data_IF_791119370583
#
_entry.id   IF_791119370583
#
_cell.length_a   1.000
_cell.length_b   1.000
_cell.length_c   1.000
_cell.angle_alpha   90.00
_cell.angle_beta   90.00
_cell.angle_gamma   90.00
#
_symmetry.space_group_name_H-M   'P 1'
#
loop_
_entity.id
_entity.type
_entity.pdbx_description
1 polymer ?
#
# COMPACT_ATOMS: atom_id res chain seq x y z
N UNK A 1 -8.92 4.51 -14.91
CA UNK A 1 -10.18 5.29 -14.71
C UNK A 1 -10.55 6.34 -13.94
N UNK A 2 -11.45 7.27 -14.22
CA UNK A 2 -12.43 8.30 -13.32
C UNK A 2 -13.42 7.81 -13.04
N UNK A 3 -14.11 6.72 -14.09
CA UNK A 3 -15.63 5.73 -13.47
C UNK A 3 -15.12 5.13 -12.16
N UNK A 4 -16.48 4.81 -11.47
CA UNK A 4 -16.78 4.98 -10.24
C UNK A 4 -18.45 4.39 -10.15
N UNK A 5 -18.97 3.49 -9.81
CA UNK A 5 -19.92 2.57 -8.84
C UNK A 5 -20.43 3.18 -7.65
N UNK A 6 -19.50 4.09 -6.95
CA UNK A 6 -19.90 4.75 -6.16
C UNK A 6 -19.28 6.29 -5.61
N UNK A 7 -20.29 7.06 -4.86
CA UNK A 7 -19.89 8.46 -4.70
C UNK A 7 -19.33 8.65 -3.05
N UNK A 8 -18.36 8.31 -2.67
CA UNK A 8 -17.75 8.96 -1.38
C UNK A 8 -17.76 10.31 -1.50
N UNK A 9 -17.91 10.82 -0.37
CA UNK A 9 -17.61 12.14 0.30
C UNK A 9 -16.36 12.48 0.37
N UNK A 10 -15.34 11.53 0.63
CA UNK A 10 -13.83 11.83 0.75
C UNK A 10 -13.63 11.26 0.12
N UNK A 11 -13.66 11.05 -1.48
CA UNK A 11 -13.33 10.71 -2.63
C UNK A 11 -12.00 11.87 -2.80
N UNK A 12 -10.45 11.55 -2.73
CA UNK A 12 -9.87 12.05 -3.20
C UNK A 12 -9.06 12.17 -4.39
N UNK A 13 -9.89 11.49 -5.37
CA UNK A 13 -10.22 11.42 -6.65
C UNK A 13 -11.44 11.94 -7.40
N UNK A 14 -12.06 12.51 -6.56
CA UNK A 14 -12.72 12.83 -7.34
C UNK A 14 -14.16 11.79 -8.27
N UNK A 15 -13.92 10.90 -8.31
CA UNK A 15 -13.89 10.00 -9.44
C UNK A 15 -14.96 9.81 -10.12
N UNK A 16 -15.84 10.41 -9.64
CA UNK A 16 -17.15 10.72 -10.87
C UNK A 16 -18.55 12.11 -11.35
N UNK A 17 -17.41 13.05 -10.79
CA UNK A 17 -18.55 14.33 -10.93
C UNK A 17 -17.95 14.86 -12.19
N UNK A 18 -17.22 15.27 -12.91
CA UNK A 18 -16.44 15.87 -13.88
C UNK A 18 -17.24 16.34 -15.47
N UNK A 19 -17.78 15.51 -15.54
CA UNK A 19 -18.64 15.88 -16.56
C UNK A 19 -18.15 15.18 -18.08
N UNK A 20 -16.91 14.17 -17.99
CA UNK A 20 -16.16 13.50 -18.49
C UNK A 20 -15.86 12.20 -18.26
N UNK A 21 -15.27 11.27 -18.93
CA UNK A 21 -14.74 9.69 -18.72
C UNK A 21 -12.97 10.04 -19.11
N UNK A 22 -12.02 9.93 -18.45
CA UNK A 22 -10.81 9.76 -18.64
C UNK A 22 -10.89 8.39 -18.41
N UNK A 23 -10.43 7.55 -19.04
CA UNK A 23 -10.05 6.35 -19.13
C UNK A 23 -8.77 5.89 -20.25
N UNK A 24 -7.85 5.58 -19.92
CA UNK A 24 -6.67 5.44 -20.93
C UNK A 24 -6.85 4.44 -22.06
N UNK A 25 -6.78 3.81 -22.81
CA UNK A 25 -6.59 2.87 -23.39
C UNK A 25 -5.97 2.29 -23.45
N UNK A 26 -5.91 0.81 -23.72
CA UNK A 26 -5.09 -0.41 -24.01
C UNK A 26 -3.40 -0.06 -24.43
N UNK A 27 -3.62 0.41 -25.27
CA UNK A 27 -2.30 0.91 -25.88
C UNK A 27 -1.71 1.97 -24.85
N UNK A 28 -1.83 3.25 -24.80
CA UNK A 28 -1.99 4.23 -23.99
C UNK A 28 -1.66 3.98 -22.42
N UNK A 29 -2.16 2.36 -21.90
CA UNK A 29 -1.80 1.77 -20.49
C UNK A 29 -0.27 1.33 -20.92
N UNK A 30 -0.29 0.65 -21.83
CA UNK A 30 1.03 -0.24 -22.38
C UNK A 30 2.26 0.77 -22.60
N UNK A 31 1.77 1.91 -23.20
CA UNK A 31 2.91 3.09 -22.89
C UNK A 31 3.43 3.78 -21.56
N UNK A 32 2.60 3.73 -20.43
CA UNK A 32 2.60 4.09 -19.47
C UNK A 32 3.74 2.77 -18.56
N UNK A 33 3.07 1.76 -18.87
CA UNK A 33 3.68 0.78 -18.12
C UNK A 33 5.44 0.47 -18.69
N UNK A 34 5.05 0.64 -20.25
CA UNK A 34 6.86 0.77 -20.36
C UNK A 34 7.64 1.94 -20.05
N UNK A 35 7.34 3.32 -20.35
CA UNK A 35 7.93 4.31 -19.53
C UNK A 35 8.31 3.80 -18.29
N UNK A 36 7.47 3.26 -17.19
CA UNK A 36 7.81 3.01 -16.03
C UNK A 36 8.68 1.96 -16.07
N UNK A 37 8.86 0.96 -16.47
CA UNK A 37 10.01 0.34 -17.00
C UNK A 37 11.46 0.23 -17.72
N UNK A 38 11.58 1.70 -18.49
CA UNK A 38 12.23 2.08 -18.64
C UNK A 38 13.28 3.37 -18.05
N UNK A 39 12.50 3.07 -16.73
CA UNK A 39 13.64 4.34 -15.70
C UNK A 39 14.75 3.75 -15.37
N UNK A 40 15.79 4.66 -14.99
CA UNK A 40 17.00 4.21 -14.60
C UNK A 40 16.95 5.09 -13.58
N UNK A 41 18.09 5.02 -12.81
CA UNK A 41 18.93 3.33 -12.95
C UNK A 41 18.23 2.31 -12.38
N UNK A 42 16.90 2.29 -11.77
CA UNK A 42 16.52 1.24 -11.40
C UNK A 42 14.45 1.30 -11.86
N UNK A 43 14.61 0.46 -12.54
CA UNK A 43 13.06 -0.05 -13.24
C UNK A 43 11.72 0.18 -12.34
N UNK A 44 10.52 0.74 -12.61
CA UNK A 44 9.51 0.20 -11.58
C UNK A 44 9.50 -0.66 -11.40
N UNK A 45 9.39 -1.36 -10.53
CA UNK A 45 8.99 -2.97 -9.83
C UNK A 45 7.79 -3.49 -9.33
N UNK A 46 7.07 -2.62 -8.94
CA UNK A 46 5.53 -2.39 -8.39
C UNK A 46 4.57 -1.11 -9.14
N UNK A 47 3.74 -1.66 -9.49
CA UNK A 47 2.38 -1.05 -10.11
C UNK A 47 1.37 -1.44 -9.40
N UNK A 48 0.28 -0.34 -9.12
CA UNK A 48 -0.99 -0.33 -8.52
C UNK A 48 -1.88 0.16 -9.46
N UNK A 49 -2.86 -0.25 -10.24
CA UNK A 49 -4.07 0.10 -11.13
C UNK A 49 -5.39 0.51 -9.32
N UNK A 50 -5.70 2.21 -10.32
CA UNK A 50 -6.35 2.78 -9.73
C UNK A 50 -7.07 3.56 -10.60
N UNK A 51 -7.72 4.61 -9.73
CA UNK A 51 -8.51 5.51 -10.30
C UNK A 51 -10.28 5.96 -9.30
N UNK A 52 -10.92 5.94 -10.10
CA UNK A 52 -12.37 5.61 -9.77
C UNK A 52 -12.43 4.13 -9.05
N UNK A 53 -13.07 2.73 -10.01
CA UNK A 53 -13.37 1.42 -9.47
C UNK A 53 -12.41 0.78 -11.10
N UNK A 54 -11.12 0.88 -10.36
CA UNK A 54 -10.45 -0.02 -11.83
C UNK A 54 -11.11 -1.68 -12.39
N UNK A 55 -12.23 -1.91 -11.29
CA UNK A 55 -13.20 -3.26 -11.49
C UNK A 55 -14.08 -2.91 -12.65
N UNK A 56 -13.84 -1.84 -13.12
CA UNK A 56 -15.28 -1.57 -14.03
C UNK A 56 -14.68 -1.68 -15.48
N UNK A 57 -13.62 -2.05 -15.59
CA UNK A 57 -12.72 -2.06 -16.53
C UNK A 57 -13.12 -3.07 -17.28
N UNK A 58 -13.26 -4.08 -17.89
CA UNK A 58 -13.89 -5.61 -18.59
C UNK A 58 -12.44 -5.87 -19.20
N UNK A 59 -11.54 -5.08 -19.66
CA UNK A 59 -9.85 -5.65 -20.01
C UNK A 59 -9.23 -5.39 -19.24
N UNK A 60 -9.39 -5.71 -17.58
CA UNK A 60 -8.08 -5.15 -16.58
C UNK A 60 -7.64 -6.56 -16.48
N UNK A 61 -8.03 -7.88 -16.78
CA UNK A 61 -7.25 -8.93 -16.75
C UNK A 61 -5.89 -9.14 -17.56
N UNK A 62 -6.33 -8.23 -18.44
CA UNK A 62 -5.18 -8.50 -19.59
C UNK A 62 -3.81 -6.87 -19.27
N UNK A 63 -5.21 -6.15 -19.03
CA UNK A 63 -3.82 -5.06 -18.46
C UNK A 63 -2.88 -5.50 -17.33
N UNK A 64 -3.37 -6.55 -16.45
CA UNK A 64 -2.60 -7.20 -15.38
C UNK A 64 -1.38 -7.98 -16.21
N UNK A 65 -2.24 -8.38 -17.02
CA UNK A 65 -1.02 -9.67 -17.63
C UNK A 65 -0.21 -9.03 -18.29
N UNK A 66 -0.48 -8.04 -18.76
CA UNK A 66 0.55 -6.92 -20.01
C UNK A 66 1.87 -6.64 -19.23
N UNK A 67 1.15 -6.12 -17.44
CA UNK A 67 2.45 -5.88 -16.41
C UNK A 67 3.26 -6.67 -16.05
N UNK A 68 2.63 -7.51 -15.81
CA UNK A 68 3.60 -8.88 -15.65
C UNK A 68 4.61 -9.78 -17.01
N UNK A 69 3.85 -9.44 -18.20
CA UNK A 69 4.94 -9.58 -19.22
C UNK A 69 5.94 -8.17 -19.51
N UNK A 70 5.79 -7.30 -19.06
CA UNK A 70 7.15 -6.00 -19.06
C UNK A 70 7.67 -6.21 -17.91
N UNK A 71 7.67 -7.23 -16.92
CA UNK A 71 8.24 -7.42 -15.76
C UNK A 71 8.43 -7.03 -14.48
N UNK A 72 6.76 -6.01 -13.87
CA UNK A 72 6.45 -5.88 -12.39
C UNK A 72 6.16 -6.94 -11.89
N UNK A 73 6.78 -7.08 -11.19
CA UNK A 73 7.30 -8.02 -10.06
C UNK A 73 6.07 -8.35 -9.45
N UNK A 74 5.56 -7.17 -8.86
CA UNK A 74 4.09 -6.68 -8.03
C UNK A 74 3.28 -6.17 -8.76
N UNK A 75 1.99 -6.65 -8.87
CA UNK A 75 0.98 -5.98 -9.31
C UNK A 75 -0.90 -5.97 -8.79
N UNK A 76 -1.01 -4.21 -8.38
CA UNK A 76 -1.93 -4.25 -7.45
C UNK A 76 -3.11 -3.54 -8.19
N UNK A 77 -4.32 -3.77 -7.31
CA UNK A 77 -5.45 -2.70 -7.32
C UNK A 77 -5.93 -2.51 -6.36
N UNK A 78 -6.14 -1.03 -6.35
CA UNK A 78 -6.99 -0.45 -5.32
C UNK A 78 -8.77 -0.46 -5.51
N UNK A 79 -9.13 -0.87 -4.65
CA UNK A 79 -11.08 -1.34 -5.10
C UNK A 79 -11.69 -1.11 -3.96
N UNK A 80 -13.15 -1.07 -4.30
CA UNK A 80 -13.94 -0.56 -3.15
C UNK A 80 -14.73 -2.38 -2.59
N UNK A 81 -14.27 -2.74 -3.82
CA UNK A 81 -14.65 -4.56 -3.42
C UNK A 81 -16.42 -5.21 -3.70
N UNK A 82 -17.14 -4.21 -4.60
CA UNK A 82 -18.18 -4.73 -4.88
C UNK A 82 -18.56 -5.55 -6.03
N UNK A 83 -17.70 -4.79 -7.29
CA UNK A 83 -17.33 -6.36 -8.11
C UNK A 83 -16.64 -7.69 -7.48
N UNK A 84 -16.20 -7.29 -6.78
CA UNK A 84 -15.16 -9.25 -6.68
C UNK A 84 -16.30 -9.70 -5.44
N UNK A 85 -17.39 -9.24 -4.49
CA UNK A 85 -18.31 -9.70 -3.69
C UNK A 85 -19.01 -10.00 -4.85
N UNK A 86 -19.61 -9.73 -5.68
CA UNK A 86 -20.51 -10.06 -6.52
C UNK A 86 -20.57 -10.72 -7.56
N UNK A 87 -19.36 -10.84 -7.91
CA UNK A 87 -18.61 -11.94 -9.36
C UNK A 87 -17.92 -12.87 -8.18
N UNK A 88 -18.03 -14.03 -8.04
CA UNK A 88 -16.94 -14.68 -7.46
C UNK A 88 -16.32 -15.51 -8.37
N UNK A 89 -16.14 -15.37 -9.65
CA UNK A 89 -15.23 -15.90 -10.48
C UNK A 89 -13.81 -14.41 -10.64
N UNK A 90 -14.68 -13.34 -10.62
CA UNK A 90 -13.26 -12.22 -10.89
C UNK A 90 -12.05 -12.50 -9.88
N UNK A 91 -12.16 -12.54 -8.48
CA UNK A 91 -10.80 -12.60 -7.70
C UNK A 91 -10.11 -13.62 -8.67
N UNK A 92 -10.34 -14.95 -8.97
CA UNK A 92 -9.88 -16.02 -9.98
C UNK A 92 -9.25 -15.74 -10.98
N UNK A 93 -10.01 -14.55 -11.97
CA UNK A 93 -9.64 -13.96 -12.71
C UNK A 93 -8.99 -13.55 -12.69
N UNK A 94 -8.30 -12.44 -12.19
CA UNK A 94 -7.44 -11.48 -11.49
C UNK A 94 -6.59 -11.97 -11.17
N UNK A 95 -6.26 -12.75 -10.34
CA UNK A 95 -5.04 -13.73 -9.45
C UNK A 95 -4.70 -14.31 -10.87
N UNK A 96 -5.22 -15.38 -11.86
CA UNK A 96 -4.24 -15.73 -12.97
C UNK A 96 -4.41 -14.92 -14.11
N UNK A 97 -4.60 -13.80 -14.00
CA UNK A 97 -3.44 -12.50 -14.99
C UNK A 97 -2.49 -12.09 -14.16
N UNK A 98 -2.11 -12.49 -12.99
CA UNK A 98 -0.86 -12.31 -12.10
C UNK A 98 -0.99 -11.39 -10.96
N UNK A 99 -2.22 -10.76 -10.41
CA UNK A 99 -2.63 -10.44 -9.32
C UNK A 99 -2.05 -10.43 -8.61
N UNK A 100 -1.29 -9.54 -7.62
CA UNK A 100 0.08 -9.99 -6.46
C UNK A 100 -1.22 -9.78 -5.49
N UNK A 101 -1.64 -8.43 -5.13
CA UNK A 101 -2.53 -7.77 -4.11
C UNK A 101 -3.91 -7.36 -4.84
N UNK A 102 -4.73 -7.16 -3.76
CA UNK A 102 -5.80 -6.39 -3.51
C UNK A 102 -5.81 -5.21 -2.39
N UNK A 103 -5.74 -3.89 -2.64
CA UNK A 103 -5.68 -2.75 -1.48
C UNK A 103 -8.03 -2.93 -2.04
N UNK A 104 -7.76 -3.45 -0.86
CA UNK A 104 -9.52 -2.99 -0.17
C UNK A 104 -10.09 -1.56 0.53
N UNK A 105 -10.40 -1.33 -0.04
CA UNK A 105 -11.34 -0.23 0.67
C UNK A 105 -12.32 -0.78 2.08
N UNK A 106 -11.86 -0.25 3.18
CA UNK A 106 -12.45 -0.93 4.33
C UNK A 106 -12.27 0.21 5.36
N UNK A 107 -13.46 0.63 5.52
CA UNK A 107 -13.18 2.02 6.45
C UNK A 107 -13.82 1.71 7.97
N UNK A 108 -14.51 0.70 8.34
CA UNK A 108 -15.15 0.22 9.36
C UNK A 108 -15.38 -0.94 9.85
N UNK A 109 -15.47 -1.50 10.89
CA UNK A 109 -16.08 -2.96 10.77
C UNK A 109 -17.38 -3.45 11.06
N UNK A 110 -18.31 -2.23 10.96
CA UNK A 110 -19.63 -1.77 10.93
C UNK A 110 -20.46 -1.18 9.69
N UNK A 111 -21.98 -1.26 9.96
CA UNK A 111 -22.22 -0.57 8.79
C UNK A 111 -22.56 0.97 9.07
N UNK A 112 -22.19 1.33 10.23
CA UNK A 112 -21.66 3.05 10.65
C UNK A 112 -20.98 3.61 9.77
N UNK A 113 -19.83 2.67 10.12
CA UNK A 113 -18.68 3.37 9.38
C UNK A 113 -18.23 2.76 7.94
N UNK A 114 -19.09 1.63 7.50
CA UNK A 114 -18.57 1.40 6.74
C UNK A 114 -20.04 0.53 5.88
N UNK A 115 -21.12 1.41 5.10
CA UNK A 115 -22.45 0.71 4.58
C UNK A 115 -21.97 -0.44 4.08
N UNK A 116 -20.64 -0.65 2.97
CA UNK A 116 -21.08 -1.90 2.18
C UNK A 116 -19.83 -2.97 2.89
N UNK A 117 -19.71 -3.22 4.46
CA UNK A 117 -19.15 -4.21 5.02
C UNK A 117 -19.26 -5.58 4.75
N UNK A 118 -20.53 -5.65 4.33
CA UNK A 118 -21.02 -6.94 4.16
C UNK A 118 -21.02 -7.46 3.14
N UNK A 119 -20.84 -6.76 1.78
CA UNK A 119 -19.88 -7.23 0.71
C UNK A 119 -18.47 -7.05 0.35
N UNK A 120 -17.89 -6.19 1.24
CA UNK A 120 -16.33 -6.46 1.75
C UNK A 120 -16.17 -7.30 2.01
N UNK A 121 -16.47 -7.98 3.18
CA UNK A 121 -16.49 -9.04 3.71
C UNK A 121 -16.52 -10.25 2.33
N UNK A 122 -17.24 -10.30 1.81
CA UNK A 122 -17.51 -11.50 0.31
C UNK A 122 -16.95 -11.36 -0.32
N UNK A 123 -16.12 -10.02 -0.57
CA UNK A 123 -15.13 -10.30 -1.45
C UNK A 123 -13.68 -10.68 -0.50
N UNK A 124 -13.70 -10.58 0.30
CA UNK A 124 -12.13 -11.56 1.23
C UNK A 124 -12.76 -12.84 1.18
N UNK A 125 -13.76 -13.03 1.45
CA UNK A 125 -14.27 -14.63 1.43
C UNK A 125 -13.79 -15.33 -0.44
N UNK A 126 -14.40 -14.21 -1.33
CA UNK A 126 -13.73 -14.71 -2.96
C UNK A 126 -12.72 -14.36 -2.65
N UNK A 127 -11.83 -13.78 -2.30
CA UNK A 127 -10.05 -13.77 -1.95
C UNK A 127 -9.55 -15.07 -1.67
N UNK A 128 -9.67 -15.63 -0.31
CA UNK A 128 -9.15 -16.44 0.27
C UNK A 128 -9.48 -17.79 -0.84
N UNK A 129 -10.85 -17.86 -1.06
CA UNK A 129 -11.04 -18.97 -1.98
C UNK A 129 -10.28 -19.26 -2.90
N UNK A 130 -9.80 -18.08 -3.89
CA UNK A 130 -8.95 -18.48 -4.96
C UNK A 130 -7.02 -18.53 -4.17
N UNK A 131 -6.91 -18.17 -2.73
CA UNK A 131 -5.89 -17.92 -1.76
C UNK A 131 -5.17 -16.39 -2.72
N UNK A 132 -5.88 -15.21 -2.93
CA UNK A 132 -5.86 -13.32 -3.40
C UNK A 132 -5.18 -12.74 -2.00
N UNK A 133 -4.16 -12.18 -2.07
CA UNK A 133 -3.72 -11.80 -0.82
C UNK A 133 -4.12 -10.18 -0.85
N UNK A 134 -5.21 -10.42 0.54
CA UNK A 134 -5.78 -8.40 0.69
C UNK A 134 -5.15 -7.94 1.81
N UNK A 135 -4.79 -6.69 1.52
CA UNK A 135 -4.34 -5.05 2.24
C UNK A 135 -5.87 -4.28 2.61
N UNK A 136 -5.92 -4.23 3.60
CA UNK A 136 -7.33 -2.95 4.12
C UNK A 136 -6.68 -1.65 4.25
N UNK A 137 -7.71 -0.78 3.45
CA UNK A 137 -6.99 0.55 3.81
C UNK A 137 -8.14 1.60 3.87
N UNK A 138 -8.41 1.49 5.42
CA UNK A 138 -9.13 2.48 6.11
C UNK A 138 -8.77 3.94 5.60
N UNK A 139 -9.42 4.48 5.03
CA UNK A 139 -9.48 6.40 5.06
C UNK A 139 -10.46 6.97 7.29
N UNK A 140 -9.44 7.51 7.49
CA UNK A 140 -9.68 7.56 8.85
C UNK A 140 -9.84 9.29 8.84
N UNK A 141 -11.16 9.66 9.21
CA UNK A 141 -11.51 10.91 9.58
C UNK A 141 -11.81 10.87 11.20
N UNK A 142 -11.09 12.02 12.01
CA UNK A 142 -11.89 12.05 13.20
C UNK A 142 -13.35 12.36 13.44
N UNK A 143 -13.78 12.24 14.50
CA UNK A 143 -15.46 12.31 14.60
C UNK A 143 -16.19 11.00 14.05
N UNK A 144 -15.58 10.05 13.12
CA UNK A 144 -16.12 9.58 11.94
C UNK A 144 -15.86 8.56 12.19
N UNK A 145 -14.48 7.62 12.21
CA UNK A 145 -14.46 6.14 12.21
C UNK A 145 -12.92 6.07 13.15
N UNK A 146 -12.34 6.61 13.32
CA UNK A 146 -11.12 6.55 14.45
C UNK A 146 -11.00 6.19 15.66
N UNK A 147 -12.51 5.76 16.11
CA UNK A 147 -13.10 4.63 17.47
C UNK A 147 -12.90 3.24 17.35
N UNK A 148 -12.65 2.64 15.27
CA UNK A 148 -12.82 1.36 15.08
C UNK A 148 -11.71 1.19 14.74
N UNK A 149 -10.58 1.92 14.90
CA UNK A 149 -9.18 1.60 14.10
C UNK A 149 -8.31 0.15 14.93
N UNK A 150 -9.01 0.02 16.21
CA UNK A 150 -8.21 -1.21 17.26
C UNK A 150 -9.14 -2.66 16.43
N UNK A 151 -10.35 -2.53 16.38
CA UNK A 151 -10.97 -3.38 15.85
C UNK A 151 -11.10 -3.86 13.88
N UNK A 152 -10.40 -2.79 13.43
CA UNK A 152 -9.47 -3.10 11.99
C UNK A 152 -9.11 -3.99 11.97
N UNK A 153 -7.66 -3.77 12.91
CA UNK A 153 -6.40 -4.51 13.35
C UNK A 153 -7.00 -5.61 13.99
N UNK A 154 -8.01 -5.80 14.51
CA UNK A 154 -7.97 -7.37 14.94
C UNK A 154 -9.31 -8.43 14.40
N UNK A 155 -10.01 -7.66 13.52
CA UNK A 155 -10.34 -8.07 12.15
C UNK A 155 -9.81 -8.83 11.23
N UNK A 156 -8.74 -7.75 10.69
CA UNK A 156 -7.43 -8.32 10.19
C UNK A 156 -6.52 -9.47 10.45
N UNK A 157 -6.63 -9.09 12.15
CA UNK A 157 -5.50 -10.40 12.82
C UNK A 157 -6.65 -11.51 12.87
N UNK A 158 -8.02 -11.64 12.81
CA UNK A 158 -8.68 -12.96 12.72
C UNK A 158 -9.02 -13.14 11.01
N UNK A 159 -8.47 -12.82 10.71
CA UNK A 159 -8.33 -13.31 9.13
C UNK A 159 -6.93 -13.23 8.59
N UNK A 160 -6.06 -13.25 9.25
CA UNK A 160 -4.40 -13.54 8.67
C UNK A 160 -3.96 -14.30 7.66
N UNK A 161 -4.61 -15.34 7.19
CA UNK A 161 -4.56 -15.99 6.03
C UNK A 161 -4.81 -15.63 5.00
N UNK A 162 -5.60 -14.47 4.63
CA UNK A 162 -5.60 -13.77 3.58
C UNK A 162 -5.37 -12.56 3.73
N UNK A 163 -5.60 -11.44 4.96
CA UNK A 163 -5.19 -10.68 5.32
C UNK A 163 -3.95 -10.27 5.20
N UNK A 164 -3.07 -9.53 4.51
CA UNK A 164 -1.62 -9.44 5.17
C UNK A 164 -0.84 -7.99 5.25
N UNK A 165 -2.15 -7.22 5.99
CA UNK A 165 -1.67 -5.87 6.43
C UNK A 165 -2.90 -4.91 6.31
N UNK A 166 -3.13 -3.81 6.87
CA UNK A 166 -3.77 -2.95 6.94
C UNK A 166 -3.07 -1.24 6.94
N UNK A 167 -3.35 -0.39 5.73
CA UNK A 167 -2.65 0.58 5.39
C UNK A 167 -3.58 1.45 5.84
N UNK A 168 -3.68 2.48 6.76
CA UNK A 168 -4.54 3.27 7.27
C UNK A 168 -4.01 4.33 6.55
N UNK A 169 -5.40 5.45 6.10
CA UNK A 169 -4.98 6.90 5.44
C UNK A 169 -5.77 7.96 6.14
N UNK A 170 -5.22 8.62 7.23
CA UNK A 170 -5.46 9.67 7.60
C UNK A 170 -5.81 10.80 6.33
N UNK A 171 -7.30 11.10 6.30
CA UNK A 171 -7.91 11.81 5.50
C UNK A 171 -7.27 12.73 5.17
N UNK A 172 -7.11 12.77 3.86
CA UNK A 172 -6.41 14.04 3.10
C UNK A 172 -7.82 14.97 2.25
N UNK A 173 -7.65 16.32 2.59
CA UNK A 173 -8.89 17.64 2.11
C UNK A 173 -8.62 17.74 0.75
N UNK A 174 -8.48 16.59 -0.08
CA UNK A 174 -8.48 16.62 -1.67
C UNK A 174 -9.31 16.14 -2.46
N UNK A 175 -9.97 16.55 -3.46
CA UNK A 175 -11.32 15.71 -4.47
C UNK A 175 -12.31 16.58 -4.06
N UNK A 176 -13.15 15.40 -3.54
CA UNK A 176 -14.48 15.93 -3.14
C UNK A 176 -14.65 16.58 -1.34
N UNK A 177 -13.09 15.99 -0.85
CA UNK A 177 -13.31 16.95 0.41
C UNK A 177 -12.24 18.04 0.14
N UNK A 178 -12.08 18.66 -0.77
CA UNK A 178 -11.66 20.04 -1.17
C UNK A 178 -12.35 20.72 -0.60
N UNK A 179 -13.61 21.13 -0.42
CA UNK A 179 -14.45 22.56 -0.36
C UNK A 179 -14.80 22.55 1.30
N UNK A 180 -14.51 21.43 2.08
CA UNK A 180 -15.55 21.60 3.03
C UNK A 180 -14.64 22.64 3.91
N UNK A 181 -16.12 23.21 4.62
CA UNK A 181 -15.52 24.19 5.75
C UNK A 181 -14.47 24.09 6.73
N UNK A 182 -13.55 25.42 6.65
CA UNK A 182 -12.25 25.09 7.80
C UNK A 182 -12.25 24.40 8.97
N UNK A 183 -14.01 24.89 9.70
CA UNK A 183 -14.27 24.58 11.06
C UNK A 183 -14.56 22.67 11.01
N UNK A 184 -14.73 22.28 9.73
CA UNK A 184 -15.03 20.85 9.76
C UNK A 184 -14.02 20.62 9.31
N UNK A 185 -13.15 20.95 8.72
CA UNK A 185 -11.43 20.58 8.12
C UNK A 185 -10.42 20.32 9.32
N UNK A 186 -10.83 21.58 10.21
CA UNK A 186 -10.21 21.22 11.49
C UNK A 186 -10.29 20.09 12.52
N UNK A 187 -11.86 19.89 12.45
CA UNK A 187 -12.15 19.14 13.69
C UNK A 187 -12.39 17.65 13.05
N UNK A 188 -12.42 17.22 11.47
CA UNK A 188 -12.54 15.75 11.01
C UNK A 188 -10.22 15.67 10.74
N UNK A 189 -9.82 16.76 10.89
CA UNK A 189 -7.65 16.27 10.73
C UNK A 189 -7.35 15.33 11.55
N UNK A 190 -7.01 14.01 11.11
CA UNK A 190 -6.59 13.23 11.69
C UNK A 190 -5.12 13.15 11.21
N UNK A 191 -3.99 12.35 12.46
CA UNK A 191 -2.85 12.29 11.58
C UNK A 191 -2.23 11.60 12.16
N UNK A 192 -0.84 11.03 11.47
CA UNK A 192 0.04 9.76 11.83
C UNK A 192 0.29 9.53 13.45
N UNK A 193 0.13 10.72 14.32
CA UNK A 193 0.40 10.38 16.16
C UNK A 193 -0.88 10.05 16.48
N UNK A 194 -2.47 10.67 16.28
CA UNK A 194 -3.48 10.57 16.67
C UNK A 194 -3.65 8.90 16.02
N UNK A 195 -3.43 8.05 14.57
CA UNK A 195 -3.46 7.19 14.37
C UNK A 195 -2.72 6.22 15.48
N UNK A 196 -1.22 5.96 15.70
CA UNK A 196 -0.52 5.29 16.36
C UNK A 196 -1.27 5.17 18.19
N UNK A 197 -1.25 6.58 18.36
CA UNK A 197 -2.27 6.61 19.73
C UNK A 197 -3.59 5.77 20.01
N UNK A 198 -4.37 6.01 18.99
CA UNK A 198 -5.33 5.25 18.98
C UNK A 198 -5.12 3.82 19.17
N UNK A 199 -4.24 3.50 18.06
CA UNK A 199 -3.99 1.86 17.50
C UNK A 199 -3.74 1.59 19.04
N UNK A 200 -2.92 2.82 20.09
CA UNK A 200 -2.31 1.90 21.95
C UNK A 200 -3.57 1.69 22.69
N UNK A 201 -4.47 2.86 22.47
CA UNK A 201 -5.46 2.87 23.46
C UNK A 201 -6.06 1.68 23.40
N UNK A 202 -6.97 1.88 21.88
CA UNK A 202 -8.05 0.48 21.50
C UNK A 202 -7.50 -0.79 21.48
N UNK A 203 -5.96 -1.49 21.40
CA UNK A 203 -5.61 -2.61 21.59
C UNK A 203 -5.23 -3.02 22.66
N UNK A 204 -5.43 -1.95 23.89
CA UNK A 204 -5.35 -2.03 25.17
C UNK A 204 -3.56 -2.51 25.47
N UNK A 205 -2.82 -1.79 24.61
CA UNK A 205 -1.14 -1.50 24.66
C UNK A 205 -0.58 -2.73 24.32
N UNK A 206 -1.50 -3.74 23.58
CA UNK A 206 -0.42 -4.72 22.79
C UNK A 206 0.35 -4.12 21.83
N UNK A 207 -0.44 -3.05 20.98
CA UNK A 207 0.47 -2.77 20.09
C UNK A 207 0.92 -0.90 20.88
N UNK A 208 2.23 -0.33 20.97
CA UNK A 208 2.41 0.87 21.29
C UNK A 208 3.00 1.86 20.45
N UNK A 209 2.53 2.84 20.99
CA UNK A 209 3.15 4.35 19.81
C UNK A 209 4.12 3.96 19.41
N UNK A 210 5.43 3.83 20.29
CA UNK A 210 6.32 3.45 20.46
C UNK A 210 7.00 2.22 18.86
N UNK A 211 6.21 1.13 18.56
CA UNK A 211 6.51 -0.06 18.04
C UNK A 211 5.98 0.44 16.26
N UNK A 212 6.30 1.64 15.88
CA UNK A 212 6.13 2.09 14.52
C UNK A 212 7.53 3.06 14.27
N UNK A 213 7.76 2.45 13.16
CA UNK A 213 8.83 2.96 12.60
C UNK A 213 8.40 3.80 11.17
N UNK A 214 9.48 5.17 11.11
CA UNK A 214 9.22 5.94 9.74
C UNK A 214 9.35 5.02 8.64
N UNK A 215 8.76 5.08 7.26
CA UNK A 215 8.94 4.24 6.27
C UNK A 215 10.60 4.31 5.84
N UNK A 216 11.18 5.91 5.33
CA UNK A 216 12.54 5.88 5.20
C UNK A 216 13.87 4.74 6.13
N UNK A 217 13.51 3.97 7.46
CA UNK A 217 14.10 3.54 8.14
C UNK A 217 14.66 2.18 7.17
N UNK A 218 13.91 1.49 6.51
CA UNK A 218 14.15 0.35 5.48
C UNK A 218 15.74 1.11 4.32
N UNK A 219 15.76 2.24 4.26
CA UNK A 219 16.82 2.43 2.80
C UNK A 219 18.19 2.20 3.20
N UNK A 220 18.79 1.54 4.64
CA UNK A 220 19.80 1.02 5.24
C UNK A 220 19.77 -0.45 4.64
N UNK A 221 18.63 -1.33 4.51
CA UNK A 221 18.26 -2.56 3.92
C UNK A 221 19.01 -2.47 2.22
N UNK A 222 18.06 -1.20 1.24
CA UNK A 222 18.77 -0.84 0.01
C UNK A 222 20.02 -0.98 -0.22
N UNK A 223 20.54 0.11 0.67
CA UNK A 223 21.84 0.23 0.66
C UNK A 223 23.09 -1.18 1.14
N UNK A 224 22.48 -1.97 1.63
CA UNK A 224 23.23 -3.45 1.71
C UNK A 224 23.02 -3.81 0.66
N UNK A 225 22.02 -4.27 0.27
CA UNK A 225 21.42 -5.30 -1.02
C UNK A 225 22.15 -4.42 -2.26
N UNK A 226 22.30 -3.43 -2.47
CA UNK A 226 22.90 -2.33 -3.64
C UNK A 226 24.55 -2.65 -3.42
N UNK A 227 24.80 -2.55 -2.35
CA UNK A 227 26.32 -2.76 -1.83
C UNK A 227 26.79 -4.57 -2.21
N UNK A 228 26.24 -5.18 -1.92
CA UNK A 228 26.64 -6.45 -1.95
C UNK A 228 25.87 -7.52 -3.13
N UNK A 229 25.09 -7.02 -4.13
CA UNK A 229 24.83 -6.91 -5.14
C UNK A 229 25.67 -6.54 -6.43
N UNK A 230 26.07 -5.09 -6.08
CA UNK A 230 26.43 -4.45 -7.11
C UNK A 230 25.55 -3.83 -7.63
N UNK A 231 24.32 -4.16 -7.65
CA UNK A 231 23.45 -3.71 -8.60
C UNK A 231 22.32 -2.39 -8.11
N UNK A 232 22.20 -1.71 -8.58
CA UNK A 232 20.98 -0.34 -7.90
C UNK A 232 19.68 -0.83 -6.88
N UNK A 233 19.08 -0.26 -6.16
CA UNK A 233 18.28 -0.74 -5.62
C UNK A 233 17.34 0.53 -5.50
N UNK A 234 16.16 -0.05 -4.99
CA UNK A 234 15.12 1.39 -5.11
C UNK A 234 14.87 1.69 -3.09
N UNK A 235 15.36 2.62 -2.94
CA UNK A 235 15.32 3.25 -1.97
C UNK A 235 14.15 4.09 -1.84
N UNK A 236 13.11 3.40 -0.50
CA UNK A 236 12.28 4.30 0.00
C UNK A 236 12.58 5.81 1.05
N UNK A 237 12.72 6.09 0.61
CA UNK A 237 13.65 7.87 0.81
C UNK A 237 12.39 8.46 1.24
N UNK A 238 11.21 8.36 1.10
CA UNK A 238 9.78 9.46 1.40
C UNK A 238 10.39 9.83 2.49
N UNK A 239 9.44 11.36 2.81
CA UNK A 239 9.64 12.29 3.86
C UNK A 239 9.01 11.42 4.90
N UNK A 240 9.82 11.27 6.49
CA UNK A 240 9.27 10.53 7.87
C UNK A 240 7.54 11.20 8.18
N UNK A 241 7.69 11.72 7.39
CA UNK A 241 5.83 12.79 7.83
C UNK A 241 4.86 11.83 6.66
N UNK A 242 5.54 11.45 5.90
CA UNK A 242 4.67 10.48 4.52
C UNK A 242 3.64 9.42 5.51
N UNK A 243 4.74 8.43 6.44
CA UNK A 243 3.84 7.42 6.26
C UNK A 243 5.07 6.60 7.71
N UNK A 244 3.99 6.11 8.25
CA UNK A 244 4.99 5.29 9.45
C UNK A 244 4.56 3.30 9.26
N UNK A 245 5.03 2.54 9.44
CA UNK A 245 4.75 0.47 9.51
C UNK A 245 5.45 0.21 10.75
N UNK A 246 4.60 -0.69 11.35
CA UNK A 246 5.07 -2.27 11.80
C UNK A 246 5.01 -3.30 11.26
N UNK A 247 5.43 -4.45 11.77
CA UNK A 247 4.35 -6.13 11.74
C UNK A 247 4.22 -6.29 12.90
N UNK A 248 2.82 -6.79 12.84
CA UNK A 248 2.72 -7.48 14.21
C UNK A 248 2.30 -9.29 13.61
N UNK A 249 3.29 -9.70 14.61
CA UNK A 249 2.87 -11.86 14.53
C UNK A 249 1.76 -11.76 14.87
N UNK A 250 0.63 -12.64 14.71
CA UNK A 250 -0.40 -13.03 15.70
C UNK A 250 -0.29 -14.24 15.79
N UNK A 251 -0.48 -14.62 17.22
CA UNK A 251 -0.28 -15.79 18.24
C UNK A 251 -1.72 -15.91 18.84
N UNK A 252 -2.26 -16.76 19.02
CA UNK A 252 -3.06 -17.18 19.94
C UNK A 252 -4.14 -15.91 20.12
N UNK A 253 -4.33 -14.83 19.31
CA UNK A 253 -5.06 -14.18 19.31
C UNK A 253 -4.46 -12.73 20.00
N UNK A 254 -3.19 -12.49 19.93
CA UNK A 254 -2.38 -11.70 20.34
C UNK A 254 -1.64 -11.04 19.78
N UNK A 255 -1.67 -9.96 19.86
CA UNK A 255 -0.52 -9.47 18.67
C UNK A 255 0.46 -9.06 19.26
N UNK A 256 1.39 -9.38 18.58
CA UNK A 256 3.03 -8.94 18.90
C UNK A 256 3.69 -8.26 17.88
N UNK A 257 4.02 -7.23 18.20
CA UNK A 257 5.03 -6.33 17.30
C UNK A 257 6.34 -6.26 17.46
N UNK A 258 6.92 -6.37 16.32
CA UNK A 258 8.07 -7.40 15.85
C UNK A 258 9.41 -6.82 16.60
N UNK A 259 9.46 -5.08 16.92
CA UNK A 259 9.89 -4.72 17.90
C UNK A 259 10.29 -5.43 19.50
N UNK A 260 9.20 -6.29 19.78
CA UNK A 260 9.57 -7.12 21.51
C UNK A 260 10.29 -8.00 21.51
N UNK A 261 10.78 -8.58 19.68
CA UNK A 261 11.27 -9.49 19.99
C UNK A 261 12.72 -9.63 18.75
N UNK A 262 13.01 -8.67 18.34
CA UNK A 262 13.59 -8.10 17.68
C UNK A 262 14.06 -6.26 17.48
N UNK A 263 15.48 -6.15 18.05
CA UNK A 263 16.09 -4.97 17.98
C UNK A 263 16.11 -4.06 17.10
N UNK A 264 15.17 -3.55 16.52
CA UNK A 264 14.99 -3.06 14.84
C UNK A 264 15.79 -1.56 15.00
N UNK A 265 16.32 -1.03 15.67
CA UNK A 265 17.22 0.05 15.65
C UNK A 265 18.64 -0.43 15.48
N UNK A 266 18.72 -1.26 16.23
CA UNK A 266 20.51 -2.13 16.14
C UNK A 266 20.41 -2.65 14.67
N UNK A 267 18.87 -3.09 14.13
CA UNK A 267 19.21 -3.91 13.05
C UNK A 267 19.62 -3.06 11.68
N UNK A 268 18.91 -1.73 12.11
CA UNK A 268 18.77 -0.59 10.50
C UNK A 268 20.71 -0.19 10.90
N UNK A 269 21.37 0.14 12.15
CA UNK A 269 22.47 0.63 12.22
C UNK A 269 23.01 -0.71 11.51
N UNK A 270 22.58 -1.92 11.90
CA UNK A 270 23.93 -2.95 11.08
C UNK A 270 24.01 -3.02 10.06
N UNK A 271 22.86 -3.01 9.32
CA UNK A 271 22.62 -2.73 7.81
C UNK A 271 23.48 -2.08 7.42
N UNK A 272 23.12 -0.95 7.96
CA UNK A 272 24.00 0.91 7.35
C UNK A 272 25.51 0.51 7.35
N UNK A 273 26.05 0.17 9.32
CA UNK A 273 27.60 -0.70 9.08
C UNK A 273 27.77 -1.30 7.70
N UNK A 274 26.72 -2.58 7.82
CA UNK A 274 27.44 -3.39 6.75
C UNK A 274 27.34 -2.97 4.82
N UNK A 275 26.65 -2.26 5.03
CA UNK A 275 26.84 -1.23 3.69
C UNK A 275 27.89 -0.50 3.52
N UNK A 276 28.07 -0.16 4.25
CA UNK A 276 29.35 1.10 4.38
C UNK A 276 30.82 0.38 4.43
N UNK A 277 30.90 -0.45 4.88
CA UNK A 277 31.86 -1.65 4.65
C UNK A 277 32.42 -2.24 3.58
N UNK A 278 31.17 -2.82 2.94
CA UNK A 278 31.49 -3.43 1.28
C UNK A 278 31.38 -2.05 0.49
N UNK A 279 30.84 -1.21 0.39
CA UNK A 279 31.35 -0.36 -0.62
C UNK A 279 32.73 0.17 -0.29
N UNK A 280 33.47 0.27 0.37
CA UNK A 280 34.62 0.71 0.49
C UNK A 280 35.53 -0.56 0.20
N UNK A 281 34.88 -1.74 0.25
CA UNK A 281 35.84 -3.13 0.41
C UNK A 281 36.58 -4.29 -0.97
N UNK A 282 35.39 -4.00 -1.89
CA UNK A 282 35.27 -4.52 -2.98
C UNK A 282 34.94 -6.21 -3.13
N UNK A 283 34.80 -6.91 -3.61
CA UNK A 283 34.30 -8.23 -3.58
C UNK A 283 34.80 -9.42 -2.52
N UNK A 284 35.74 -8.96 -2.34
CA UNK A 284 37.02 -9.71 -1.21
C UNK A 284 35.91 -9.98 0.06
N UNK A 285 35.40 -8.68 0.61
CA UNK A 285 34.29 -8.39 1.71
C UNK A 285 33.63 -9.25 1.81
N UNK A 286 32.94 -9.52 0.69
CA UNK A 286 31.38 -10.16 1.06
C UNK A 286 31.09 -11.39 1.84
N UNK A 287 31.99 -12.51 2.12
CA UNK A 287 31.28 -13.44 3.04
C UNK A 287 32.03 -12.96 4.22
N UNK A 288 32.73 -12.23 4.44
CA UNK A 288 33.28 -11.71 6.34
C UNK A 288 32.02 -10.64 6.29
N UNK A 289 31.23 -10.06 5.38
CA UNK A 289 29.77 -8.66 5.94
C UNK A 289 29.10 -10.04 5.95
N UNK A 290 28.63 -10.66 5.13
CA UNK A 290 27.85 -12.23 5.20
C UNK A 290 27.74 -12.46 6.92
N UNK A 291 29.18 -13.26 7.09
CA UNK A 291 29.60 -13.71 8.24
C UNK A 291 29.20 -12.93 9.68
N UNK A 292 29.63 -11.68 9.44
CA UNK A 292 28.95 -10.64 10.51
C UNK A 292 27.63 -10.29 10.53
N UNK A 293 26.80 -10.10 10.07
CA UNK A 293 25.68 -9.94 9.86
C UNK A 293 24.61 -11.26 10.13
N UNK A 294 25.40 -12.66 9.77
CA UNK A 294 24.57 -13.75 10.74
C UNK A 294 24.92 -14.12 12.13
N UNK A 295 26.49 -13.94 12.50
CA UNK A 295 26.83 -13.67 13.97
C UNK A 295 25.72 -12.25 14.89
N UNK A 296 25.42 -11.55 14.48
CA UNK A 296 25.13 -10.13 14.87
C UNK A 296 23.53 -10.81 14.81
N UNK A 297 22.86 -11.32 14.56
CA UNK A 297 21.79 -11.78 14.17
C UNK A 297 21.43 -12.61 15.60
N UNK A 298 22.26 -13.08 16.05
CA UNK A 298 22.30 -13.68 17.77
C UNK A 298 22.14 -12.75 18.52
N UNK A 299 22.57 -11.50 18.49
CA UNK A 299 22.16 -10.49 19.44
C UNK A 299 21.26 -9.39 19.28
N UNK A 300 20.95 -9.33 18.31
CA UNK A 300 19.36 -8.54 17.54
C UNK A 300 18.08 -9.18 17.91
N UNK A 301 17.91 -10.44 17.92
CA UNK A 301 16.56 -11.18 17.93
C UNK A 301 16.48 -12.02 19.94
N UNK A 302 15.58 -11.68 20.63
CA UNK A 302 15.42 -12.19 21.58
C UNK A 302 14.50 -13.50 21.46
N UNK A 303 14.78 -14.86 21.58
CA UNK A 303 14.46 -16.06 21.48
C UNK A 303 13.52 -16.31 22.24
N UNK A 304 13.41 -15.83 23.62
CA UNK A 304 12.75 -16.14 24.50
C UNK A 304 10.96 -15.68 24.38
N UNK A 305 11.40 -14.24 23.94
CA UNK A 305 9.65 -13.59 23.43
C UNK A 305 9.37 -13.60 22.34
N UNK A 306 10.27 -14.34 21.04
CA UNK A 306 9.44 -14.06 20.12
C UNK A 306 8.18 -15.32 19.65
N UNK A 307 7.36 -15.39 19.06
CA UNK A 307 6.27 -16.46 18.93
C UNK A 307 6.58 -17.50 18.03
N UNK A 308 6.31 -18.32 18.38
CA UNK A 308 6.43 -20.14 18.64
C UNK A 308 6.24 -20.47 17.29
N UNK A 309 4.94 -19.57 16.56
CA UNK A 309 5.21 -19.69 15.31
C UNK A 309 5.83 -19.60 14.50
N UNK A 310 6.93 -18.86 14.88
CA UNK A 310 8.07 -18.37 13.71
C UNK A 310 9.12 -18.82 14.53
N UNK A 311 10.23 -19.07 13.46
CA UNK A 311 12.05 -19.41 13.80
C UNK A 311 12.48 -17.99 12.74
N UNK A 312 12.48 -16.95 13.54
CA UNK A 312 12.69 -15.68 12.76
C UNK A 312 14.44 -15.93 12.17
N UNK A 313 15.06 -16.35 13.10
CA UNK A 313 17.10 -16.23 13.16
C UNK A 313 16.89 -17.43 11.91
N UNK A 314 16.09 -18.65 11.75
CA UNK A 314 16.33 -19.86 11.22
C UNK A 314 15.70 -18.87 9.46
N UNK A 315 14.79 -18.37 9.77
CA UNK A 315 13.88 -17.63 8.43
C UNK A 315 15.56 -16.77 7.28
N UNK A 316 15.61 -15.63 8.41
CA UNK A 316 16.37 -14.73 8.01
C UNK A 316 17.44 -15.54 7.25
N UNK A 317 18.28 -16.41 8.01
CA UNK A 317 19.67 -17.22 8.05
C UNK A 317 19.60 -17.92 6.18
N UNK A 318 18.38 -18.37 6.39
CA UNK A 318 17.62 -19.30 5.06
C UNK A 318 17.72 -18.53 3.56
N UNK A 319 17.00 -17.03 3.77
CA UNK A 319 17.18 -16.09 3.14
C UNK A 319 18.46 -15.47 2.27
N UNK A 320 19.33 -15.07 3.29
CA UNK A 320 20.25 -14.44 3.57
C UNK A 320 21.77 -15.86 2.78
N UNK A 321 21.53 -16.87 3.13
CA UNK A 321 22.73 -17.72 2.94
C UNK A 321 21.99 -18.32 1.20
N UNK A 322 20.68 -18.93 1.30
CA UNK A 322 19.99 -19.57 -0.17
C UNK A 322 19.13 -19.01 -0.67
N UNK A 323 18.83 -17.76 -0.45
CA UNK A 323 18.22 -16.83 -1.92
C UNK A 323 17.02 -17.65 -1.56
N UNK A 324 16.33 -18.71 -0.61
CA UNK A 324 15.06 -19.04 -0.55
C UNK A 324 14.49 -17.87 -0.37
N UNK A 325 13.54 -17.32 -0.90
CA UNK A 325 11.85 -16.47 -0.48
C UNK A 325 11.19 -16.91 -0.44
N UNK A 326 10.78 -18.03 -0.75
CA UNK A 326 9.68 -19.20 -0.03
C UNK A 326 9.70 -19.00 1.51
N UNK A 327 10.52 -18.80 2.19
CA UNK A 327 10.71 -18.65 3.92
C UNK A 327 10.35 -17.32 4.08
N UNK A 328 10.22 -16.56 3.25
CA UNK A 328 8.75 -14.97 3.30
C UNK A 328 7.64 -15.49 3.36
N UNK A 329 7.62 -16.35 2.58
CA UNK A 329 5.72 -17.06 2.29
C UNK A 329 5.13 -17.48 3.88
N UNK A 330 5.94 -18.52 4.02
CA UNK A 330 5.17 -18.33 5.49
C UNK A 330 5.56 -17.32 6.88
N UNK A 331 6.20 -16.42 6.60
CA UNK A 331 6.30 -15.03 7.42
C UNK A 331 5.19 -14.44 7.43
N UNK A 332 4.67 -14.15 5.99
CA UNK A 332 3.58 -13.30 5.60
C UNK A 332 1.87 -13.68 6.19
N UNK A 333 2.44 -15.33 6.34
CA UNK A 333 0.93 -16.51 6.78
C UNK A 333 0.52 -15.87 8.72
N UNK A 334 1.69 -15.30 9.26
CA UNK A 334 1.32 -14.97 10.54
C UNK A 334 1.60 -13.74 10.60
N UNK A 335 1.80 -13.20 10.04
CA UNK A 335 2.45 -11.50 10.08
C UNK A 335 1.58 -10.78 8.97
N UNK A 336 0.89 -9.35 10.59
CA UNK A 336 -0.12 -8.02 9.53
C UNK A 336 1.39 -6.90 9.67
N UNK A 337 1.31 -6.30 8.31
CA UNK A 337 1.51 -5.44 8.13
C UNK A 337 0.95 -4.38 8.50
N UNK A 338 1.11 -3.41 9.19
CA UNK A 338 0.27 -2.29 9.81
C UNK A 338 1.23 -1.44 9.75
N UNK A 339 0.79 -0.08 8.43
CA UNK A 339 0.84 1.02 7.99
C UNK A 339 0.01 2.49 8.12
N UNK A 340 0.68 3.60 8.61
CA UNK A 340 -0.43 4.77 8.30
C UNK A 340 0.69 5.46 7.04
N UNK A 341 -0.27 5.66 6.47
CA UNK A 341 -0.24 6.39 5.12
C UNK A 341 -0.87 7.80 5.20
N UNK A 342 0.16 9.03 5.48
CA UNK A 342 -0.96 10.68 5.04
C UNK A 342 -0.16 11.01 3.79
N UNK A 343 -1.07 11.43 3.20
CA UNK A 343 -1.48 12.39 1.59
C UNK A 343 -1.40 13.38 2.09
N UNK A 344 -0.56 14.53 1.95
CA UNK A 344 -0.98 15.91 1.55
C UNK A 344 -2.09 16.36 0.66
N UNK A 345 -2.45 17.47 1.21
CA UNK A 345 -3.71 18.28 0.94
C UNK A 345 -3.34 19.37 0.72
N UNK A 346 -4.02 20.21 0.09
CA UNK A 346 -3.60 21.74 0.00
C UNK A 346 -3.57 22.97 1.10
N UNK A 347 -3.66 22.16 2.07
CA UNK A 347 -3.33 22.87 3.32
C UNK A 347 -2.01 22.48 4.34
N UNK A 348 -1.72 21.76 3.65
CA UNK A 348 -1.05 20.87 4.50
C UNK A 348 0.57 20.39 3.22
N UNK A 349 0.54 21.01 2.40
CA UNK A 349 1.23 21.01 0.73
C UNK A 349 2.90 21.52 1.53
N UNK A 350 3.68 20.70 1.25
CA UNK A 350 5.19 20.52 1.38
C UNK A 350 6.28 20.16 0.09
N UNK A 351 6.51 21.00 -0.29
CA UNK A 351 7.33 20.73 -1.73
C UNK A 351 8.65 19.72 -1.33
N UNK A 352 9.13 19.60 -0.22
CA UNK A 352 10.38 18.66 0.37
C UNK A 352 9.52 17.48 0.42
N UNK A 353 8.65 16.98 0.81
CA UNK A 353 7.62 16.13 0.81
C UNK A 353 7.66 15.30 -0.15
N UNK A 354 7.28 16.15 -1.73
CA UNK A 354 7.10 15.95 -2.85
C UNK A 354 8.31 15.82 -3.38
N UNK A 355 9.44 16.26 -3.83
CA UNK A 355 11.00 15.80 -3.66
C UNK A 355 11.00 14.38 -3.40
N UNK A 356 10.52 13.82 -2.31
CA UNK A 356 11.16 12.73 -1.84
C UNK A 356 9.62 11.36 -2.63
N UNK A 357 8.59 11.97 -2.79
CA UNK A 357 7.62 11.01 -2.72
C UNK A 357 8.12 9.56 -3.25
N UNK A 358 7.85 8.50 -2.90
CA UNK A 358 8.07 7.37 -3.35
C UNK A 358 6.55 6.59 -4.07
N UNK A 359 5.96 7.56 -4.45
CA UNK A 359 4.54 6.87 -5.39
C UNK A 359 4.22 8.24 -6.35
N UNK A 360 4.17 7.39 -7.51
CA UNK A 360 4.27 8.18 -8.31
C UNK A 360 2.61 7.32 -9.21
N UNK A 361 2.27 8.29 -10.02
CA UNK A 361 0.78 8.49 -10.99
C UNK A 361 2.14 8.00 -12.56
N UNK A 362 1.99 7.25 -13.29
CA UNK A 362 2.33 6.85 -14.80
C UNK A 362 0.98 7.81 -15.30
N UNK A 363 1.16 8.53 -16.43
CA UNK A 363 -0.09 9.19 -17.32
C UNK A 363 0.53 9.32 -18.68
N UNK A 364 -0.99 9.67 -19.67
CA UNK A 364 -0.47 9.31 -21.12
C UNK A 364 0.43 10.18 -21.48
N UNK A 365 1.04 10.15 -22.71
CA UNK A 365 2.68 11.03 -22.42
C UNK A 365 3.59 10.93 -21.94
N UNK A 366 3.78 9.94 -21.32
CA UNK A 366 5.07 9.70 -20.96
C UNK A 366 5.62 10.47 -19.70
N UNK A 367 4.62 11.27 -18.79
CA UNK A 367 4.74 12.00 -17.46
C UNK A 367 4.39 11.18 -16.13
N UNK A 368 5.52 11.17 -15.42
CA UNK A 368 5.49 10.35 -14.59
C UNK A 368 5.30 11.47 -13.26
N UNK A 369 4.52 11.39 -12.11
CA UNK A 369 4.14 12.63 -11.65
C UNK A 369 4.52 11.93 -9.72
N UNK A 370 4.30 12.68 -8.86
CA UNK A 370 4.32 12.97 -7.46
C UNK A 370 2.88 12.33 -7.04
N UNK A 371 2.49 11.71 -6.32
CA UNK A 371 1.05 11.40 -5.68
C UNK A 371 0.36 12.11 -5.05
N UNK A 372 0.96 13.32 -4.12
CA UNK A 372 0.56 14.42 -3.80
C UNK A 372 0.06 15.77 -4.88
N UNK A 373 1.65 15.55 -5.51
CA UNK A 373 1.41 16.76 -6.50
C UNK A 373 0.24 17.12 -8.00
N UNK A 374 -0.01 15.31 -8.12
CA UNK A 374 -1.19 14.73 -8.96
C UNK A 374 -2.20 15.32 -8.41
N UNK A 375 -2.80 14.54 -7.52
CA UNK A 375 -4.50 15.18 -6.19
C UNK A 375 -4.38 16.17 -6.02
N UNK A 376 -3.46 16.71 -5.44
CA UNK A 376 -3.67 17.84 -4.56
C UNK A 376 -2.98 19.06 -4.70
N UNK A 377 -2.20 19.05 -5.78
CA UNK A 377 -1.48 19.87 -6.73
C UNK A 377 -2.13 20.98 -7.63
N UNK A 378 -2.14 22.26 -8.13
CA UNK A 378 -2.89 22.88 -8.54
C UNK A 378 -2.88 23.24 -10.44
N UNK A 379 -1.81 22.33 -10.88
CA UNK A 379 -1.57 22.26 -12.16
C UNK A 379 -1.26 20.92 -13.31
N UNK A 380 -1.88 19.64 -12.43
CA UNK A 380 -1.50 18.57 -12.95
C UNK A 380 -2.57 17.63 -13.28
N UNK A 381 -3.65 17.67 -12.60
CA UNK A 381 -5.01 16.42 -12.98
C UNK A 381 -5.59 16.85 -13.83
N UNK A 382 -6.32 18.12 -13.70
CA UNK A 382 -7.37 18.72 -14.81
C UNK A 382 -6.72 18.85 -15.88
N UNK A 383 -5.72 19.67 -16.17
CA UNK A 383 -4.70 19.38 -17.68
C UNK A 383 -4.63 18.45 -18.20
N UNK A 384 -4.63 16.98 -17.57
CA UNK A 384 -3.89 15.50 -18.26
C UNK A 384 -5.12 15.08 -18.85
N UNK A 385 -6.61 15.21 -17.63
CA UNK A 385 -7.52 14.31 -17.45
C UNK A 385 -8.47 14.89 -18.89
N UNK A 386 -8.53 16.15 -18.85
CA UNK A 386 -9.22 17.32 -19.63
C UNK A 386 -8.75 16.41 -21.50
N UNK A 387 -7.18 16.48 -21.30
CA UNK A 387 -6.73 15.99 -22.82
C UNK A 387 -7.20 14.80 -23.15
N UNK A 388 -6.78 13.72 -22.56
CA UNK A 388 -7.11 12.34 -22.90
C UNK A 388 -8.81 12.03 -22.22
N UNK A 389 -9.70 12.57 -22.33
CA UNK A 389 -10.72 12.51 -21.61
C UNK A 389 -11.51 12.65 -23.08
N UNK A 390 -13.20 12.19 -22.97
CA UNK A 390 -14.16 12.17 -23.86
C UNK A 390 -15.01 13.04 -22.91
N UNK A 391 -16.60 13.14 -23.73
CA UNK A 391 -17.22 14.01 -22.34
C UNK A 391 -18.08 12.80 -22.35
N UNK A 392 -18.47 13.03 -21.14
CA UNK A 392 -20.15 12.05 -20.51
C UNK A 392 -20.86 11.37 -21.32
N UNK A 393 -22.00 12.65 -21.83
CA UNK A 393 -22.74 12.12 -22.65
C UNK A 393 -22.05 11.22 -24.28
N UNK A 394 -21.05 11.68 -25.00
CA UNK A 394 -20.45 10.53 -25.99
C UNK A 394 -20.46 9.19 -25.19
N UNK A 395 -19.47 9.15 -23.89
CA UNK A 395 -19.43 7.98 -23.69
C UNK A 395 -20.63 6.97 -23.16
N UNK A 396 -21.47 7.65 -22.85
CA UNK A 396 -22.90 7.06 -22.18
C UNK A 396 -23.31 6.74 -23.45
N UNK A 397 -23.63 7.34 -24.70
CA UNK A 397 -24.71 7.37 -26.20
C UNK A 397 -23.87 5.28 -26.43
N UNK A 398 -22.15 5.60 -26.52
CA UNK A 398 -21.77 3.51 -26.46
C UNK A 398 -21.63 2.79 -25.73
N UNK A 399 -21.59 3.52 -24.35
CA UNK A 399 -21.57 2.30 -23.14
C UNK A 399 -22.94 2.14 -22.52
N UNK A 400 -23.37 3.21 -22.51
CA UNK A 400 -25.17 3.02 -21.44
C UNK A 400 -24.34 3.69 -20.58
N UNK A 401 -25.66 4.59 -19.29
CA UNK A 401 -25.81 5.08 -18.24
C UNK A 401 -24.74 4.33 -17.23
N UNK A 402 -23.56 5.02 -16.33
CA UNK A 402 -23.16 4.76 -15.33
C UNK A 402 -23.94 4.39 -14.25
N UNK A 403 -24.21 3.15 -13.96
CA UNK A 403 -24.84 2.59 -12.92
C UNK A 403 -24.40 2.97 -11.15
N UNK A 404 -24.81 3.41 -10.65
CA UNK A 404 -24.62 3.42 -8.98
C UNK A 404 -24.66 2.26 -8.36
N UNK A 405 -23.73 1.93 -7.10
CA UNK A 405 -24.38 1.53 -6.47
C UNK A 405 -25.39 1.83 -5.53
N UNK A 406 -26.76 1.36 -5.26
CA UNK A 406 -27.86 2.15 -4.26
C UNK A 406 -26.88 2.39 -2.82
N UNK A 407 -27.42 3.31 -2.44
CA UNK A 407 -27.10 4.00 -1.13
C UNK A 407 -28.02 2.97 -0.07
N UNK A 408 -28.79 1.69 0.36
CA UNK A 408 -29.75 1.46 0.85
C UNK A 408 -28.68 0.07 1.58
#
# INVERSE_FOLDING_TARGET
TNRCNLRCEWCFANAHAQGYVYEPTFEQLTDMLTTLREERPVPTLAVQFSGGEPTLRDDLPEIIRKAVDLGFIQTQIATNGIRLAKDETLAGTLRRAGLSTVYLQFNGVSKQTDRFIELKKKAIENCRDVGQGVVLVPTIGRGLNEHEVGKIILFAAQNVDVIRGVNFQPMAFAGAASDLAPAVRNAQRFTLPDLAFNIEQQTGGQVKADDFYPVPCVVSISKLIEAYTGAPQIEFSAHPHCGIATYLFVEEGKLIPINRFVDVEKFFELTQKLANNLDHGGVLRKPTALMRGLLALNSLVDEENQPKSIQFKEMIKTVLLHHDYTALGDFHKHTLFIGGMHFMDAYNYDVERVKRCAIHYAVPGGLIIPFCAYNSGPCYRDAIEKKYSIPLEEWERTHGKLRLEPLT
#
